data_IF_985516844710
#
_entry.id   IF_985516844710
#
_cell.length_a   1.000
_cell.length_b   1.000
_cell.length_c   1.000
_cell.angle_alpha   90.00
_cell.angle_beta   90.00
_cell.angle_gamma   90.00
#
_symmetry.space_group_name_H-M   'P 1'
#
loop_
_entity.id
_entity.type
_entity.pdbx_description
1 polymer ?
#
# COMPACT_ATOMS: atom_id res chain seq x y z
N UNK A 1 -14.02 14.05 17.52
CA UNK A 1 -14.17 13.49 16.25
C UNK A 1 -14.08 12.25 15.69
N UNK A 2 -15.06 11.34 15.18
CA UNK A 2 -13.90 9.83 14.68
C UNK A 2 -13.18 10.38 13.70
N UNK A 3 -11.80 9.09 13.14
CA UNK A 3 -10.82 9.16 12.76
C UNK A 3 -10.91 8.46 11.83
N UNK A 4 -11.02 9.00 10.20
CA UNK A 4 -11.56 8.34 9.20
C UNK A 4 -10.96 7.10 9.35
N UNK A 5 -10.99 6.39 8.44
CA UNK A 5 -10.75 5.14 7.65
C UNK A 5 -10.63 5.95 6.10
N UNK A 6 -9.30 5.31 5.41
CA UNK A 6 -9.14 5.94 3.68
C UNK A 6 -8.30 4.25 3.80
N UNK A 7 -8.96 4.02 2.06
CA UNK A 7 -8.43 3.28 1.11
C UNK A 7 -7.97 3.69 0.24
N UNK A 8 -6.63 3.90 -0.06
CA UNK A 8 -6.33 3.90 -1.30
C UNK A 8 -5.64 2.97 -2.28
N UNK A 9 -6.37 3.03 -3.52
CA UNK A 9 -5.75 1.86 -5.11
C UNK A 9 -7.14 0.66 -4.34
N UNK A 10 -8.20 1.48 -3.94
CA UNK A 10 -9.05 0.57 -2.82
C UNK A 10 -9.72 -0.95 -4.31
N UNK A 11 -9.73 -0.71 -5.54
CA UNK A 11 -9.96 -1.66 -6.37
C UNK A 11 -11.75 -2.63 -6.07
N UNK A 12 -11.80 -3.44 -5.79
CA UNK A 12 -13.29 -3.84 -5.66
C UNK A 12 -13.56 -4.22 -4.47
N UNK A 13 -12.66 -3.74 -3.17
CA UNK A 13 -12.86 -3.48 -2.04
C UNK A 13 -12.63 -4.25 -1.00
N UNK A 14 -11.50 -5.63 -1.48
CA UNK A 14 -10.80 -6.86 -1.17
C UNK A 14 -10.31 -6.05 0.66
N UNK A 15 -9.78 -4.78 0.10
CA UNK A 15 -8.79 -4.39 1.57
C UNK A 15 -9.77 -3.98 2.73
N UNK A 16 -10.61 -2.64 2.12
CA UNK A 16 -12.14 -2.58 2.46
C UNK A 16 -12.73 -3.71 3.24
N UNK A 17 -13.36 -4.21 3.19
CA UNK A 17 -13.83 -5.69 3.60
C UNK A 17 -13.40 -6.38 4.28
N UNK A 18 -11.57 -6.37 4.36
CA UNK A 18 -10.78 -6.84 6.02
C UNK A 18 -10.73 -5.94 6.53
N UNK A 19 -10.72 -4.83 6.35
CA UNK A 19 -10.73 -3.37 7.50
C UNK A 19 -12.18 -3.76 8.41
N UNK A 20 -13.38 -3.85 7.70
CA UNK A 20 -14.76 -4.03 8.59
C UNK A 20 -14.61 -4.95 9.27
N UNK A 21 -13.69 -6.25 8.38
CA UNK A 21 -14.03 -7.40 9.87
C UNK A 21 -13.19 -7.25 11.04
N UNK A 22 -12.16 -6.56 10.49
CA UNK A 22 -10.94 -6.35 11.62
C UNK A 22 -11.62 -4.99 12.67
N UNK A 23 -12.07 -4.00 12.53
CA UNK A 23 -13.01 -2.88 13.26
C UNK A 23 -14.69 -2.49 13.21
N UNK A 24 -14.83 -3.41 12.71
CA UNK A 24 -16.33 -3.43 13.07
C UNK A 24 -16.76 -2.11 12.30
N UNK A 25 -16.37 -1.22 11.30
CA UNK A 25 -16.48 0.08 10.96
C UNK A 25 -16.11 -0.05 9.37
N UNK A 26 -17.20 0.94 8.78
CA UNK A 26 -17.08 0.55 7.52
C UNK A 26 -15.46 1.89 6.89
N UNK A 27 -14.94 1.52 5.76
CA UNK A 27 -13.85 2.39 5.27
C UNK A 27 -14.94 3.92 4.79
N UNK A 28 -14.18 5.02 5.47
CA UNK A 28 -14.75 6.01 4.98
C UNK A 28 -14.57 6.72 3.57
N UNK A 29 -13.82 6.56 3.08
CA UNK A 29 -13.27 7.16 2.02
C UNK A 29 -12.14 6.17 1.36
N UNK A 30 -12.62 6.10 -0.27
CA UNK A 30 -12.02 4.52 -0.78
C UNK A 30 -11.91 5.95 -2.26
N UNK A 31 -10.37 5.40 -3.03
CA UNK A 31 -9.79 5.89 -4.24
C UNK A 31 -9.37 4.63 -5.03
N UNK A 32 -9.98 5.11 -6.01
CA UNK A 32 -9.17 4.31 -7.21
C UNK A 32 -9.83 4.89 -8.70
N UNK A 33 -8.91 5.04 -9.55
CA UNK A 33 -9.08 5.36 -11.09
C UNK A 33 -9.73 4.56 -12.12
N UNK A 34 -10.23 3.23 -11.62
CA UNK A 34 -10.92 2.30 -12.40
C UNK A 34 -12.53 2.17 -11.86
N UNK A 35 -13.33 2.83 -13.28
CA UNK A 35 -14.42 2.92 -12.57
C UNK A 35 -15.42 1.55 -12.40
N UNK A 36 -15.20 0.54 -13.16
CA UNK A 36 -15.71 -0.85 -13.12
C UNK A 36 -15.36 -1.38 -11.71
N UNK A 37 -13.87 -1.20 -10.87
CA UNK A 37 -13.71 -1.70 -9.96
C UNK A 37 -14.59 -0.44 -8.26
N UNK A 38 -14.74 0.51 -8.70
CA UNK A 38 -15.26 1.47 -8.04
C UNK A 38 -16.89 1.02 -7.98
N UNK A 39 -17.59 0.91 -9.06
CA UNK A 39 -18.61 0.07 -9.42
C UNK A 39 -18.92 -0.46 -8.68
N UNK A 40 -17.98 -1.76 -8.44
CA UNK A 40 -18.01 -3.06 -7.88
C UNK A 40 -17.58 -2.65 -6.11
N UNK A 41 -16.91 -1.67 -5.93
CA UNK A 41 -16.61 -1.09 -4.51
C UNK A 41 -18.21 -0.56 -4.19
N UNK A 42 -18.46 0.15 -4.50
CA UNK A 42 -19.92 0.68 -3.91
C UNK A 42 -21.39 -0.39 -3.79
N UNK A 43 -20.95 -0.89 -4.76
CA UNK A 43 -22.09 -2.20 -4.02
C UNK A 43 -21.53 -3.14 -2.72
N UNK A 44 -20.46 -3.15 -2.58
CA UNK A 44 -20.08 -4.34 -1.72
C UNK A 44 -19.61 -3.42 -0.02
N UNK A 45 -19.80 -1.97 -0.42
CA UNK A 45 -19.50 -0.71 1.10
C UNK A 45 -20.39 0.73 0.40
N UNK A 46 -21.73 0.26 0.39
CA UNK A 46 -22.76 1.48 0.42
C UNK A 46 -22.25 2.71 1.27
N UNK A 47 -21.67 2.50 2.01
CA UNK A 47 -21.90 3.61 3.48
C UNK A 47 -20.34 4.56 2.74
N UNK A 48 -19.56 4.10 2.00
CA UNK A 48 -18.29 4.95 1.90
C UNK A 48 -18.59 5.78 0.99
N UNK A 49 -17.91 6.69 0.93
CA UNK A 49 -17.87 7.47 -0.10
C UNK A 49 -16.29 7.38 -1.48
N UNK A 50 -16.70 7.51 -2.08
CA UNK A 50 -15.71 6.91 -3.66
C UNK A 50 -15.49 7.94 -4.49
N UNK A 51 -14.12 8.15 -4.70
CA UNK A 51 -13.69 8.51 -6.00
C UNK A 51 -13.09 7.81 -6.85
N UNK A 52 -13.58 7.95 -8.03
CA UNK A 52 -13.22 7.30 -8.95
C UNK A 52 -12.48 8.42 -9.86
N UNK A 53 -11.31 8.46 -9.36
CA UNK A 53 -9.88 9.35 -9.98
C UNK A 53 -8.62 8.60 -9.21
N UNK A 54 -7.49 9.15 -10.33
CA UNK A 54 -6.61 8.96 -9.47
C UNK A 54 -5.79 9.39 -8.55
N UNK A 55 -5.16 8.63 -7.48
CA UNK A 55 -4.69 9.14 -6.31
C UNK A 55 -4.07 10.12 -5.94
N UNK A 56 -3.42 10.47 -7.21
CA UNK A 56 -2.46 11.67 -7.28
C UNK A 56 -3.35 12.75 -7.41
N UNK A 57 -4.37 13.24 -8.02
CA UNK A 57 -5.60 13.88 -8.10
C UNK A 57 -6.56 14.63 -6.78
N UNK A 58 -6.77 13.56 -6.44
CA UNK A 58 -7.39 13.51 -4.95
C UNK A 58 -6.57 13.94 -4.36
N UNK A 59 -6.96 15.65 -3.10
CA UNK A 59 -6.35 15.98 -2.67
C UNK A 59 -6.21 15.93 -0.87
N UNK A 60 -5.50 14.95 -0.28
CA UNK A 60 -5.83 14.36 0.76
C UNK A 60 -6.28 15.30 2.12
N UNK A 61 -6.10 16.90 1.98
CA UNK A 61 -6.72 17.59 2.74
C UNK A 61 -8.10 17.92 2.95
N UNK A 62 -8.43 17.88 1.40
CA UNK A 62 -9.87 18.25 0.85
C UNK A 62 -10.42 16.94 0.97
N UNK A 63 -10.13 15.54 0.73
CA UNK A 63 -10.93 14.68 1.03
C UNK A 63 -11.12 14.66 2.68
N UNK A 64 -10.64 14.58 2.84
CA UNK A 64 -10.36 14.36 4.63
C UNK A 64 -11.48 15.36 5.51
N UNK A 65 -11.84 16.70 4.65
CA UNK A 65 -12.44 17.91 4.99
C UNK A 65 -12.07 18.33 6.50
N UNK A 66 -11.21 17.81 7.04
CA UNK A 66 -10.29 18.44 8.24
C UNK A 66 -10.78 17.46 9.57
N UNK A 67 -10.72 16.20 9.07
CA UNK A 67 -10.86 15.32 10.10
C UNK A 67 -9.87 14.07 10.12
N UNK A 68 -9.75 13.98 11.45
CA UNK A 68 -7.95 13.60 11.37
C UNK A 68 -8.25 11.71 11.00
N UNK A 69 -6.96 11.23 10.60
CA UNK A 69 -7.26 9.89 9.84
C UNK A 69 -6.78 8.93 10.94
N UNK A 70 -6.79 7.87 10.62
CA UNK A 70 -7.13 7.11 11.78
C UNK A 70 -6.18 5.85 10.95
N UNK A 71 -6.61 5.48 9.92
CA UNK A 71 -6.18 4.78 9.30
C UNK A 71 -5.97 5.02 7.84
N UNK A 72 -4.80 4.66 7.40
CA UNK A 72 -4.52 5.09 5.79
C UNK A 72 -3.97 3.28 5.09
N UNK A 73 -4.88 2.76 4.60
CA UNK A 73 -4.14 1.64 3.60
C UNK A 73 -3.45 2.01 2.27
N UNK A 74 -2.68 1.41 1.36
CA UNK A 74 -2.25 1.75 0.56
C UNK A 74 -1.93 0.27 -0.42
N UNK A 75 -2.55 0.23 -1.37
CA UNK A 75 -2.21 -1.26 -2.22
C UNK A 75 -1.83 -0.45 -3.47
N UNK A 76 -0.41 0.19 -3.79
CA UNK A 76 -0.22 0.65 -5.17
C UNK A 76 -0.07 -0.39 -6.02
N UNK A 77 -0.64 -0.36 -7.30
CA UNK A 77 0.10 -1.52 -8.73
C UNK A 77 1.62 -1.91 -8.42
N UNK A 78 1.67 -2.83 -8.41
CA UNK A 78 3.07 -3.64 -8.11
C UNK A 78 3.80 -4.08 -9.67
N UNK A 79 3.01 -3.82 -10.84
CA UNK A 79 2.97 -3.87 -11.98
C UNK A 79 4.58 -3.91 -12.50
N UNK A 80 5.80 -2.80 -11.41
CA UNK A 80 6.89 -3.12 -12.32
C UNK A 80 7.54 -3.23 -11.42
N UNK A 81 7.08 -3.81 -10.00
CA UNK A 81 8.14 -4.63 -9.26
C UNK A 81 7.94 -6.21 -9.49
N UNK A 82 7.13 -6.72 -10.05
CA UNK A 82 6.41 -7.95 -10.18
C UNK A 82 7.28 -8.70 -11.05
N UNK A 83 8.07 -9.67 -11.23
CA UNK A 83 8.58 -11.34 -11.85
C UNK A 83 7.97 -11.46 -12.72
N UNK A 84 6.77 -11.16 -12.92
CA UNK A 84 5.76 -11.76 -14.11
C UNK A 84 6.19 -10.42 -15.34
N UNK A 85 6.63 -9.94 -15.73
CA UNK A 85 7.14 -8.55 -16.57
C UNK A 85 7.78 -8.63 -17.39
N UNK A 86 8.37 -9.82 -17.39
CA UNK A 86 8.96 -10.12 -18.17
C UNK A 86 10.29 -9.35 -18.68
N UNK A 87 11.03 -7.96 -17.90
CA UNK A 87 11.86 -7.24 -18.33
C UNK A 87 11.42 -6.53 -19.50
N UNK A 88 10.44 -5.93 -19.57
CA UNK A 88 9.93 -4.69 -19.87
C UNK A 88 10.42 -3.52 -19.32
N UNK A 89 10.37 -2.23 -20.61
CA UNK A 89 10.96 -0.94 -19.88
C UNK A 89 9.42 -0.67 -18.54
N UNK A 90 9.88 0.09 -17.79
CA UNK A 90 9.32 0.70 -16.65
C UNK A 90 8.97 1.90 -16.69
N UNK A 91 7.23 1.89 -16.50
CA UNK A 91 7.14 3.67 -16.17
C UNK A 91 7.06 4.06 -15.07
N UNK A 92 7.66 5.22 -15.28
CA UNK A 92 8.24 5.61 -13.96
C UNK A 92 7.48 6.58 -13.23
N UNK A 93 5.81 6.79 -13.57
CA UNK A 93 4.92 6.91 -12.91
C UNK A 93 4.05 6.15 -12.04
N UNK A 94 4.23 4.60 -13.08
CA UNK A 94 4.04 3.62 -12.09
C UNK A 94 4.50 3.15 -10.90
N UNK A 95 5.56 3.14 -11.08
CA UNK A 95 6.80 2.97 -9.79
C UNK A 95 6.77 4.07 -9.01
N UNK A 96 6.55 5.19 -8.67
CA UNK A 96 5.98 5.98 -8.12
C UNK A 96 5.20 6.32 -7.08
N UNK A 97 3.85 5.18 -7.10
CA UNK A 97 2.86 5.16 -7.30
C UNK A 97 3.04 4.91 -5.31
N UNK A 98 4.30 4.41 -4.70
CA UNK A 98 4.33 4.53 -3.71
C UNK A 98 4.40 5.45 -3.16
N UNK A 99 4.79 6.49 -3.56
CA UNK A 99 4.93 7.72 -2.99
C UNK A 99 3.97 8.49 -2.27
N UNK A 100 2.74 7.99 -2.92
CA UNK A 100 1.49 8.57 -2.32
C UNK A 100 1.30 8.52 -0.93
N UNK A 101 1.49 7.42 -0.06
CA UNK A 101 1.87 6.97 0.97
C UNK A 101 2.59 8.12 1.90
N UNK A 102 3.50 9.02 1.45
CA UNK A 102 4.08 10.04 2.05
C UNK A 102 3.75 11.28 1.80
N UNK A 103 2.83 11.61 0.64
CA UNK A 103 1.86 12.53 0.30
C UNK A 103 0.46 12.97 1.52
N UNK A 104 0.22 11.39 1.94
CA UNK A 104 -1.32 11.28 2.46
C UNK A 104 0.08 11.48 4.16
N UNK A 105 1.02 10.87 4.34
CA UNK A 105 1.47 11.77 5.84
C UNK A 105 2.04 12.53 5.82
N UNK A 106 2.37 13.20 4.96
CA UNK A 106 3.01 14.32 4.76
C UNK A 106 1.49 15.68 5.22
N UNK A 107 1.04 15.76 4.47
CA UNK A 107 -0.47 16.42 4.14
C UNK A 107 -1.51 15.91 5.35
N UNK A 108 -1.60 15.11 5.66
CA UNK A 108 -3.16 14.89 6.86
C UNK A 108 -2.70 14.09 7.99
N UNK A 109 -1.10 13.12 8.03
CA UNK A 109 -0.52 12.90 9.09
C UNK A 109 -1.06 11.30 9.75
N UNK A 110 -1.86 10.19 8.91
CA UNK A 110 -2.59 9.36 9.06
C UNK A 110 -2.09 8.66 10.94
N UNK A 111 -3.06 8.36 11.84
CA UNK A 111 -2.36 7.80 12.81
C UNK A 111 -1.61 6.57 12.38
N UNK A 112 -1.97 5.86 11.33
CA UNK A 112 -1.72 4.36 11.22
C UNK A 112 -1.80 4.02 9.59
N UNK A 113 -0.43 3.73 9.29
CA UNK A 113 -0.26 3.29 7.45
C UNK A 113 -0.21 2.10 7.48
N UNK A 114 -1.08 1.33 6.29
CA UNK A 114 -0.90 0.16 6.27
C UNK A 114 -0.46 0.32 4.64
N UNK A 115 0.70 -0.43 4.01
CA UNK A 115 1.04 -0.69 2.21
C UNK A 115 1.05 -2.04 2.67
N UNK A 116 0.29 -2.64 1.34
CA UNK A 116 0.65 -3.77 0.71
C UNK A 116 1.27 -3.54 -0.47
N UNK A 117 2.12 -4.72 -0.80
CA UNK A 117 2.48 -4.51 -2.44
C UNK A 117 3.48 -6.03 -2.52
N UNK A 118 3.87 -7.03 -3.64
CA UNK A 118 4.84 -7.49 -4.21
C UNK A 118 6.47 -7.61 -2.97
N UNK A 119 7.08 -8.46 -2.79
CA UNK A 119 7.96 -8.51 -1.56
C UNK A 119 9.20 -7.96 -2.61
N UNK A 120 8.89 -7.71 -4.03
CA UNK A 120 10.20 -7.24 -4.03
C UNK A 120 9.95 -5.66 -4.80
N UNK A 121 9.05 -5.03 -3.66
CA UNK A 121 8.99 -3.40 -3.29
C UNK A 121 10.51 -2.95 -3.02
N UNK A 122 10.95 -4.19 -1.99
CA UNK A 122 11.84 -3.79 -1.12
C UNK A 122 13.70 -3.53 -2.48
N UNK A 123 13.37 -3.77 -3.61
CA UNK A 123 14.49 -3.91 -4.43
C UNK A 123 13.85 -2.14 -5.54
N UNK A 124 12.94 -1.96 -4.88
CA UNK A 124 13.16 -0.77 -5.42
C UNK A 124 14.28 0.52 -5.11
N UNK A 125 14.82 0.96 -6.36
CA UNK A 125 15.66 1.21 -7.04
C UNK A 125 15.55 2.29 -8.08
N UNK A 126 16.87 3.24 -8.17
CA UNK A 126 16.46 4.15 -9.12
C UNK A 126 16.60 3.46 -10.70
N UNK A 127 16.19 4.05 -12.14
CA UNK A 127 16.37 3.71 -12.81
C UNK A 127 17.41 4.22 -14.21
N UNK A 128 17.91 3.49 -15.00
CA UNK A 128 19.10 3.83 -15.47
C UNK A 128 18.33 4.34 -17.07
N UNK A 129 19.46 5.02 -17.81
CA UNK A 129 18.69 5.86 -18.94
C UNK A 129 17.93 4.81 -20.16
N UNK A 130 18.08 3.84 -20.02
CA UNK A 130 17.28 2.58 -20.94
C UNK A 130 15.73 2.36 -20.07
N UNK A 131 15.42 3.05 -18.81
CA UNK A 131 14.30 3.06 -18.20
C UNK A 131 14.31 1.55 -17.43
N UNK A 132 15.41 0.79 -17.32
CA UNK A 132 15.80 -0.59 -16.27
C UNK A 132 16.07 -0.07 -15.09
N UNK A 133 15.24 -0.60 -14.08
CA UNK A 133 16.15 -1.02 -12.84
C UNK A 133 18.28 -1.40 -12.71
N UNK A 134 18.31 0.07 -12.35
CA UNK A 134 20.19 -0.40 -11.54
C UNK A 134 20.05 -1.37 -10.90
N UNK A 135 21.12 -2.55 -11.26
CA UNK A 135 20.38 -3.77 -9.84
C UNK A 135 21.81 -3.60 -9.19
N UNK A 136 22.31 -2.47 -9.25
CA UNK A 136 23.64 -2.36 -8.29
C UNK A 136 22.97 -1.65 -7.49
N UNK A 137 21.84 -0.76 -7.06
CA UNK A 137 21.61 0.27 -6.56
C UNK A 137 19.77 -0.35 -6.41
N UNK A 138 19.87 -1.92 -6.42
CA UNK A 138 18.55 -2.36 -5.68
C UNK A 138 18.06 -1.75 -4.20
N UNK A 139 17.33 -1.71 -3.86
CA UNK A 139 16.73 -0.73 -2.38
C UNK A 139 16.68 0.62 -2.05
N UNK A 140 17.77 1.01 -2.90
CA UNK A 140 17.94 2.70 -2.25
C UNK A 140 16.62 3.23 -2.17
N UNK A 141 15.85 3.08 -2.98
CA UNK A 141 15.29 4.32 -2.86
C UNK A 141 14.12 3.84 -2.32
N UNK A 142 13.79 2.23 -1.85
CA UNK A 142 12.95 1.86 -0.56
C UNK A 142 13.36 2.22 0.46
N UNK A 143 14.93 2.53 0.51
CA UNK A 143 15.84 2.78 2.00
C UNK A 143 14.94 4.25 2.44
N UNK A 144 15.70 5.34 0.67
CA UNK A 144 14.54 6.47 1.39
C UNK A 144 13.18 6.65 1.34
N UNK A 145 12.38 6.00 0.90
CA UNK A 145 11.07 5.39 1.42
C UNK A 145 10.28 5.49 2.67
N UNK A 146 11.78 4.54 3.29
CA UNK A 146 11.53 4.48 4.82
C UNK A 146 11.93 5.32 5.70
N UNK A 147 13.12 5.86 5.21
CA UNK A 147 13.63 6.91 6.14
C UNK A 147 12.92 8.02 5.87
N UNK A 148 12.15 8.60 5.03
CA UNK A 148 11.14 9.48 4.78
C UNK A 148 9.85 9.58 5.58
N UNK A 149 9.17 8.23 5.89
CA UNK A 149 8.10 8.17 6.68
C UNK A 149 9.06 8.49 8.40
N UNK A 150 10.24 7.42 8.84
CA UNK A 150 11.00 7.94 10.33
C UNK A 150 11.55 8.39 10.53
N UNK A 151 12.84 8.50 10.48
CA UNK A 151 14.05 9.30 10.80
C UNK A 151 14.25 10.40 10.03
N UNK A 152 14.28 10.76 8.57
CA UNK A 152 14.76 11.79 7.94
C UNK A 152 15.16 11.08 6.97
N UNK A 153 14.99 11.50 5.93
CA UNK A 153 15.79 11.35 4.65
C UNK A 153 16.80 12.15 4.67
N UNK A 154 18.22 11.74 4.19
CA UNK A 154 19.29 13.16 3.95
C UNK A 154 18.68 13.19 2.63
N UNK A 155 19.35 14.71 2.42
CA UNK A 155 19.17 15.69 1.27
C UNK A 155 20.20 15.22 0.49
N UNK A 156 21.33 14.65 0.44
CA UNK A 156 22.05 14.20 -0.61
C UNK A 156 21.61 12.38 -1.06
N UNK A 157 21.00 12.13 0.15
CA UNK A 157 19.91 10.54 -0.31
C UNK A 157 19.74 10.40 -1.90
N UNK A 158 20.09 9.35 -3.27
CA UNK A 158 20.11 9.34 -3.90
C UNK A 158 18.09 9.29 -4.42
N UNK A 159 17.29 8.95 -3.50
CA UNK A 159 16.06 8.89 -3.42
C UNK A 159 15.23 10.19 -3.30
N UNK A 160 15.93 11.17 -2.79
CA UNK A 160 15.46 12.49 -2.67
C UNK A 160 14.88 13.32 -3.58
N UNK A 161 16.09 13.12 -4.72
CA UNK A 161 15.36 14.84 -5.81
C UNK A 161 14.07 13.17 -6.48
N UNK A 162 13.85 11.98 -6.73
CA UNK A 162 12.75 11.66 -6.93
C UNK A 162 11.84 11.38 -6.72
N UNK A 163 12.11 11.72 -5.46
CA UNK A 163 10.55 11.56 -4.06
C UNK A 163 9.84 12.93 -4.30
N UNK A 164 11.26 14.23 -4.13
CA UNK A 164 10.31 15.67 -4.31
C UNK A 164 9.84 16.00 -5.87
N UNK A 165 10.58 15.65 -6.97
CA UNK A 165 9.89 15.59 -8.44
C UNK A 165 8.47 15.22 -7.83
N UNK A 166 8.08 13.57 -7.63
CA UNK A 166 6.98 12.78 -7.57
C UNK A 166 6.18 13.59 -6.58
N UNK A 167 6.23 13.88 -5.61
CA UNK A 167 5.51 15.05 -4.83
C UNK A 167 5.01 16.25 -5.12
N UNK A 168 5.69 16.56 -6.62
CA UNK A 168 5.57 18.24 -7.00
C UNK A 168 5.71 19.31 -5.93
N UNK A 169 7.22 19.13 -4.93
CA UNK A 169 8.03 19.96 -4.02
C UNK A 169 8.97 20.53 -4.79
N UNK A 170 9.30 21.33 -4.04
CA UNK A 170 10.72 22.08 -4.25
C UNK A 170 11.79 21.51 -3.24
N UNK A 171 12.79 20.65 -3.57
CA UNK A 171 13.94 19.96 -2.71
C UNK A 171 14.28 21.14 -1.90
N UNK A 172 14.00 22.75 -1.62
CA UNK A 172 14.11 23.66 -0.73
C UNK A 172 12.90 23.97 -0.09
N UNK A 173 11.69 23.30 -0.15
CA UNK A 173 10.60 23.59 0.69
C UNK A 173 10.99 23.79 1.84
N UNK A 174 9.66 24.17 2.70
CA UNK A 174 9.29 23.57 3.99
C UNK A 174 8.85 22.36 4.21
N UNK A 175 8.04 21.71 3.30
CA UNK A 175 7.98 20.42 2.97
C UNK A 175 9.00 19.32 2.95
N UNK A 176 10.08 19.59 1.73
CA UNK A 176 11.00 18.60 1.57
C UNK A 176 12.03 19.10 3.18
N UNK A 177 11.89 20.32 3.56
CA UNK A 177 12.67 20.06 5.12
C UNK A 177 12.02 18.66 6.63
N UNK A 178 10.56 19.00 6.21
CA UNK A 178 10.07 17.92 6.96
C UNK A 178 10.71 16.63 6.74
N UNK A 179 10.70 16.04 5.84
CA UNK A 179 11.20 14.62 4.97
C UNK A 179 12.12 14.69 5.42
N UNK A 180 13.02 15.77 5.62
CA UNK A 180 14.89 15.51 6.03
C UNK A 180 14.63 15.12 7.22
N UNK A 181 13.86 15.80 7.99
CA UNK A 181 13.35 16.16 9.31
C UNK A 181 12.75 14.19 9.82
N UNK A 182 12.36 13.88 8.55
CA UNK A 182 11.69 12.82 8.87
C UNK A 182 10.50 12.78 9.41
N UNK A 183 9.00 11.90 8.96
CA UNK A 183 7.87 12.30 9.94
C UNK A 183 7.24 11.54 10.84
N UNK A 184 8.50 10.99 11.56
CA UNK A 184 8.50 10.43 12.73
C UNK A 184 7.62 9.03 13.34
N UNK A 185 7.50 8.60 12.23
CA UNK A 185 6.72 7.55 12.40
C UNK A 185 7.62 5.79 13.13
N UNK A 186 7.17 5.25 13.89
CA UNK A 186 7.79 3.94 14.01
C UNK A 186 7.27 2.83 13.03
N UNK A 187 7.87 2.48 12.16
CA UNK A 187 7.41 1.56 10.75
C UNK A 187 8.42 0.24 11.02
N UNK A 188 7.90 -0.89 10.66
CA UNK A 188 7.81 -2.33 10.23
C UNK A 188 7.36 -3.30 9.08
N UNK A 189 8.04 -3.93 8.69
CA UNK A 189 7.05 -4.93 7.28
C UNK A 189 7.90 -6.20 8.02
N UNK A 190 6.72 -6.86 7.06
CA UNK A 190 7.40 -8.23 7.07
C UNK A 190 6.70 -8.55 5.16
N UNK A 191 6.62 -9.93 5.13
CA UNK A 191 6.24 -10.92 4.48
C UNK A 191 5.71 -11.70 4.81
N UNK A 192 3.94 -11.80 4.36
CA UNK A 192 3.27 -12.97 4.80
C UNK A 192 2.52 -13.58 3.84
N UNK A 193 2.43 -15.14 3.89
CA UNK A 193 1.66 -16.07 2.83
C UNK A 193 0.40 -16.16 3.10
N UNK A 194 -0.46 -15.81 2.28
CA UNK A 194 -1.93 -15.85 2.49
C UNK A 194 -2.16 -17.04 3.20
N UNK A 195 -1.94 -18.46 2.45
CA UNK A 195 -2.44 -19.47 2.79
C UNK A 195 -1.98 -19.58 4.58
N UNK A 196 -1.20 -18.69 4.88
CA UNK A 196 -0.76 -19.40 6.17
C UNK A 196 -1.98 -18.70 7.12
N UNK A 197 -3.09 -17.77 6.84
CA UNK A 197 -3.99 -17.32 7.38
C UNK A 197 -5.12 -17.24 7.13
N UNK A 198 -5.66 -18.87 6.50
CA UNK A 198 -6.65 -19.47 6.10
C UNK A 198 -7.33 -19.10 4.64
N UNK A 199 -6.04 -18.35 4.12
CA UNK A 199 -6.75 -17.87 2.61
C UNK A 199 -6.33 -19.53 1.55
N UNK A 200 -7.41 -19.64 0.65
CA UNK A 200 -6.99 -20.87 -0.31
C UNK A 200 -6.16 -20.44 -0.99
N UNK A 201 -4.96 -19.47 -0.69
CA UNK A 201 -4.20 -19.55 -1.99
C UNK A 201 -2.51 -19.03 -1.56
N UNK A 202 -1.21 -19.61 -1.80
CA UNK A 202 0.32 -19.08 -1.68
C UNK A 202 0.51 -18.18 -1.72
N UNK A 203 -0.41 -17.11 -2.60
CA UNK A 203 -0.50 -15.62 -2.62
C UNK A 203 0.75 -14.92 -1.53
N UNK A 204 1.82 -14.48 -1.64
CA UNK A 204 2.73 -14.00 -0.78
C UNK A 204 3.29 -12.78 -0.86
N UNK A 205 2.73 -11.86 0.20
CA UNK A 205 3.27 -10.08 0.14
C UNK A 205 3.68 -9.60 1.16
N UNK A 206 4.36 -8.57 0.32
CA UNK A 206 4.80 -7.59 1.26
C UNK A 206 3.39 -6.47 2.20
N UNK A 207 3.64 -6.55 3.35
CA UNK A 207 3.09 -5.49 4.43
C UNK A 207 4.36 -4.88 5.15
N UNK A 208 3.04 -3.06 5.42
CA UNK A 208 4.20 -2.33 6.34
C UNK A 208 3.09 -2.02 6.94
N UNK A 209 3.51 -1.74 8.06
CA UNK A 209 2.88 -0.68 9.23
C UNK A 209 3.73 0.28 9.82
N UNK A 210 2.99 1.54 9.70
CA UNK A 210 3.94 2.57 9.89
C UNK A 210 2.70 3.22 11.16
N UNK A 211 3.49 3.98 12.14
CA UNK A 211 2.32 4.62 13.64
C UNK A 211 3.00 5.46 13.91
N UNK A 212 2.30 6.79 14.08
CA UNK A 212 2.81 7.73 14.93
C UNK A 212 2.36 8.14 16.36
N UNK A 213 1.62 7.19 16.78
CA UNK A 213 0.96 7.42 18.21
C UNK A 213 1.65 6.29 19.29
N UNK A 214 2.89 5.90 19.13
CA UNK A 214 3.68 5.51 19.97
C UNK A 214 3.09 3.77 20.41
N UNK A 215 2.11 3.36 19.96
CA UNK A 215 1.95 2.18 20.22
C UNK A 215 3.05 1.15 19.20
N UNK A 216 2.94 -0.46 19.79
CA UNK A 216 3.81 -0.89 19.62
C UNK A 216 3.42 -1.90 18.05
N UNK A 217 4.03 -2.01 16.95
CA UNK A 217 3.22 -2.49 16.03
C UNK A 217 3.56 -4.11 15.94
N UNK A 218 2.55 -4.69 15.59
CA UNK A 218 2.29 -6.35 15.70
C UNK A 218 1.94 -6.91 14.60
N UNK A 219 2.57 -7.60 13.95
CA UNK A 219 2.29 -8.67 12.91
C UNK A 219 1.23 -10.29 13.90
N UNK A 220 0.35 -10.56 12.81
CA UNK A 220 -0.15 -11.43 13.90
C UNK A 220 0.38 -12.97 13.49
N UNK A 221 0.68 -13.93 14.06
CA UNK A 221 1.49 -15.12 14.14
C UNK A 221 0.42 -16.11 12.94
N UNK A 222 1.06 -16.99 12.05
CA UNK A 222 0.36 -17.63 11.07
C UNK A 222 -0.33 -18.71 12.39
N UNK A 223 -2.18 -19.00 11.40
CA UNK A 223 -3.04 -19.86 12.11
C UNK A 223 -3.20 -20.94 11.25
N UNK A 224 -2.47 -21.27 10.36
CA UNK A 224 -2.55 -22.38 9.25
C UNK A 224 -1.44 -22.92 8.67
N UNK A 225 -1.16 -24.14 8.68
CA UNK A 225 0.11 -24.37 8.67
C UNK A 225 0.21 -26.37 8.71
N UNK A 226 1.37 -27.08 8.67
CA UNK A 226 1.64 -28.26 8.91
C UNK A 226 2.14 -28.33 10.55
N UNK A 227 2.11 -27.32 11.58
CA UNK A 227 2.11 -27.51 12.99
C UNK A 227 1.32 -28.13 13.68
N UNK A 228 1.63 -28.33 14.42
CA UNK A 228 0.84 -29.36 15.36
C UNK A 228 -0.42 -28.70 15.92
N UNK A 229 0.25 -26.95 16.63
CA UNK A 229 -0.59 -26.15 16.69
C UNK A 229 -1.66 -25.55 16.15
N UNK A 230 -1.64 -25.47 14.32
CA UNK A 230 -2.19 -25.10 13.26
C UNK A 230 -3.19 -25.82 12.88
N UNK A 231 -4.45 -25.00 12.43
CA UNK A 231 -5.34 -25.81 11.14
C UNK A 231 -4.74 -25.74 10.39
N UNK A 232 -5.09 -27.03 9.54
CA UNK A 232 -4.42 -27.40 7.90
C UNK A 232 -4.62 -26.14 7.10
N UNK A 233 -4.18 -26.34 6.37
CA UNK A 233 -4.74 -25.06 4.54
C UNK A 233 -5.54 -25.71 4.08
N UNK A 234 -6.59 -24.60 3.39
CA UNK A 234 -7.63 -25.00 3.10
C UNK A 234 -7.13 -24.80 1.28
N UNK A 235 -7.88 -25.52 0.97
CA UNK A 235 -7.56 -26.00 -1.03
C UNK A 235 -8.65 -24.77 -1.88
N UNK A 236 -8.02 -24.73 -3.09
CA UNK A 236 -8.93 -23.88 -4.26
C UNK A 236 -9.73 -24.78 -4.33
N UNK A 237 -10.15 -25.96 -4.45
CA UNK A 237 -11.02 -26.85 -4.50
C UNK A 237 -12.33 -26.61 -3.47
N UNK A 238 -11.96 -26.32 -2.23
CA UNK A 238 -13.20 -26.13 -1.17
C UNK A 238 -13.96 -24.91 -1.35
N UNK A 239 -13.54 -24.22 -2.03
CA UNK A 239 -13.70 -22.67 -2.70
C UNK A 239 -14.75 -22.53 -4.15
N UNK A 240 -14.81 -23.71 -4.65
CA UNK A 240 -15.78 -24.11 -5.96
C UNK A 240 -16.96 -25.01 -5.93
N UNK A 241 -17.88 -23.92 -6.46
CA UNK A 241 -19.19 -24.32 -6.63
C UNK A 241 -18.91 -25.75 -8.04
N UNK A 242 -18.33 -27.04 -7.40
CA UNK A 242 -18.57 -27.99 -8.54
C UNK A 242 -20.26 -28.54 -9.05
N UNK A 243 -20.74 -27.47 -8.93
CA UNK A 243 -22.31 -28.08 -9.04
C UNK A 243 -22.89 -27.13 -10.68
N UNK A 244 -22.23 -25.93 -10.76
CA UNK A 244 -21.83 -25.08 -11.90
C UNK A 244 -21.34 -26.10 -12.95
N UNK A 245 -21.89 -26.06 -14.04
CA UNK A 245 -21.31 -26.37 -15.25
C UNK A 245 -20.25 -25.78 -15.59
N UNK A 246 -18.69 -26.23 -16.37
CA UNK A 246 -17.81 -25.82 -17.04
C UNK A 246 -18.35 -25.84 -18.22
N UNK A 247 -17.89 -24.04 -18.60
CA UNK A 247 -18.12 -24.25 -20.40
C UNK A 247 -16.83 -24.61 -20.91
N UNK A 248 -16.99 -25.30 -22.04
CA UNK A 248 -16.10 -26.08 -22.54
C UNK A 248 -15.31 -24.55 -23.48
N UNK A 249 -13.82 -24.92 -23.57
CA UNK A 249 -13.41 -23.89 -24.31
C UNK A 249 -13.10 -24.69 -25.31
#
# INVERSE_FOLDING_TARGET
MEELIVDNFAGGGGASTGIEMATGRSVDIAINHDPDAIAMHRVNHPNTRHYCEDVWQVDPVEACAGNPVGLAWFSPDCTHFSRAKGGKPVDKNIRGLAWVTIRWALKVRPRVIMLENVPEIRTWGPLGVDSKPIKERAGETFDGFIKALTAGIPHDHPAFTEMCATLEISPDSPEAARLEQGLGYNAEYCILRSCDYGAPTTRTRFYLIARCDGKPIVFPPPTHGNGKDLKPYHTAAECIDWSIPAQSI
#
